data_IF_106625209867
#
_entry.id   IF_106625209867
#
_cell.length_a   1.000
_cell.length_b   1.000
_cell.length_c   1.000
_cell.angle_alpha   90.00
_cell.angle_beta   90.00
_cell.angle_gamma   90.00
#
_symmetry.space_group_name_H-M   'P 1'
#
loop_
_entity.id
_entity.type
_entity.pdbx_description
1 polymer ?
#
# COMPACT_ATOMS: atom_id res chain seq x y z
N UNK A 1 27.12 1.98 0.24
CA UNK A 1 26.50 3.51 0.09
C UNK A 1 27.58 4.68 -0.95
N UNK A 2 26.41 5.42 -1.98
CA UNK A 2 27.30 6.43 -2.37
C UNK A 2 28.45 7.39 -1.47
N UNK A 3 29.16 7.65 -1.92
CA UNK A 3 29.72 9.09 -0.59
C UNK A 3 28.77 10.10 -0.99
N UNK A 4 28.98 10.59 0.30
CA UNK A 4 28.28 12.17 0.83
C UNK A 4 28.23 13.13 -0.40
N UNK A 5 29.75 13.15 -0.26
CA UNK A 5 30.31 14.16 -1.47
C UNK A 5 29.73 14.30 -2.93
N UNK A 6 29.84 12.83 -3.85
CA UNK A 6 29.33 12.75 -4.49
C UNK A 6 28.00 12.68 -4.58
N UNK A 7 27.11 12.21 -3.89
CA UNK A 7 25.49 12.59 -3.43
C UNK A 7 24.95 14.09 -3.91
N UNK A 8 25.74 14.75 -3.08
CA UNK A 8 25.59 16.28 -2.86
C UNK A 8 26.18 17.31 -4.41
N UNK A 9 27.49 17.08 -4.83
CA UNK A 9 27.67 17.26 -6.18
C UNK A 9 26.82 16.94 -7.35
N UNK A 10 26.61 15.58 -7.13
CA UNK A 10 24.67 15.35 -8.60
C UNK A 10 23.76 16.34 -8.06
N UNK A 11 23.15 16.12 -6.88
CA UNK A 11 22.33 17.22 -6.00
C UNK A 11 22.57 18.86 -6.85
N UNK A 12 23.66 19.33 -6.43
CA UNK A 12 24.02 20.87 -6.90
C UNK A 12 24.01 20.58 -8.53
N UNK A 13 24.55 20.29 -9.09
CA UNK A 13 23.93 20.16 -10.59
C UNK A 13 22.88 19.99 -10.97
N UNK A 14 21.72 19.52 -10.29
CA UNK A 14 20.81 19.51 -10.56
C UNK A 14 19.45 20.56 -10.34
N UNK A 15 19.89 21.24 -8.80
CA UNK A 15 19.58 22.39 -8.57
C UNK A 15 19.85 23.49 -9.51
N UNK A 16 20.96 23.62 -9.88
CA UNK A 16 21.23 24.78 -10.92
C UNK A 16 20.59 24.38 -12.34
N UNK A 17 20.85 23.24 -12.85
CA UNK A 17 20.48 23.23 -14.04
C UNK A 17 18.92 23.16 -14.10
N UNK A 18 17.86 23.04 -13.11
CA UNK A 18 16.79 22.44 -13.53
C UNK A 18 15.71 23.18 -12.18
N UNK A 19 16.63 24.09 -11.25
CA UNK A 19 16.04 24.84 -9.70
C UNK A 19 15.00 23.78 -9.40
N UNK A 20 15.62 22.66 -8.67
CA UNK A 20 14.94 21.98 -7.85
C UNK A 20 14.74 21.93 -6.67
N UNK A 21 13.70 22.29 -6.14
CA UNK A 21 13.25 22.62 -4.23
C UNK A 21 12.83 21.36 -3.88
N UNK A 22 12.87 20.39 -4.41
CA UNK A 22 12.14 18.79 -3.59
C UNK A 22 12.99 17.40 -4.39
N UNK A 23 13.54 16.75 -3.04
CA UNK A 23 14.28 15.21 -3.70
C UNK A 23 13.57 14.37 -2.98
N UNK A 24 12.87 13.12 -4.00
CA UNK A 24 12.53 11.93 -3.60
C UNK A 24 14.15 11.19 -3.37
N UNK A 25 14.09 10.29 -2.66
CA UNK A 25 15.41 9.65 -2.35
C UNK A 25 14.72 8.40 -2.63
N UNK A 26 14.69 7.09 -3.61
CA UNK A 26 14.47 6.32 -4.08
C UNK A 26 15.64 5.12 -3.54
N UNK A 27 15.89 5.56 -2.05
CA UNK A 27 16.68 4.10 -1.69
C UNK A 27 15.55 3.61 -0.84
N UNK A 28 15.44 2.14 -0.92
CA UNK A 28 14.98 1.41 0.35
C UNK A 28 14.73 1.39 1.32
N UNK A 29 16.08 1.54 2.22
CA UNK A 29 16.12 1.90 2.97
C UNK A 29 18.10 2.60 3.56
N UNK A 30 17.36 4.12 3.34
CA UNK A 30 17.93 5.42 3.29
C UNK A 30 18.72 5.22 4.95
N UNK A 31 19.54 5.42 4.86
CA UNK A 31 20.42 6.02 5.89
C UNK A 31 20.51 5.24 7.12
N UNK A 32 20.79 3.51 6.36
CA UNK A 32 20.94 2.46 7.38
C UNK A 32 22.30 2.77 7.95
N UNK A 33 23.58 3.35 7.27
CA UNK A 33 24.45 3.53 8.02
C UNK A 33 24.63 4.85 8.71
N UNK A 34 24.72 4.51 10.03
CA UNK A 34 25.21 5.46 11.05
C UNK A 34 26.23 6.76 10.39
N UNK A 35 27.28 6.79 10.52
CA UNK A 35 28.16 7.76 10.25
C UNK A 35 27.75 8.22 8.77
N UNK A 36 27.07 7.53 7.62
CA UNK A 36 26.72 7.98 6.02
C UNK A 36 25.33 9.25 6.56
N UNK A 37 24.41 8.96 7.39
CA UNK A 37 22.76 9.66 7.41
C UNK A 37 23.50 10.89 8.27
N UNK A 38 24.13 10.63 9.27
CA UNK A 38 24.72 12.16 9.94
C UNK A 38 25.35 13.06 9.15
N UNK A 39 26.89 12.85 8.60
CA UNK A 39 27.01 13.43 7.33
C UNK A 39 26.29 13.88 6.20
N UNK A 40 25.33 12.90 5.84
CA UNK A 40 24.43 13.20 4.83
C UNK A 40 23.59 14.64 5.50
N UNK A 41 23.11 14.36 6.43
CA UNK A 41 22.09 15.80 7.12
C UNK A 41 22.82 16.44 7.28
N UNK A 42 23.70 16.50 7.52
CA UNK A 42 24.98 17.59 8.02
C UNK A 42 25.40 18.69 6.54
N UNK A 43 25.41 17.73 5.46
CA UNK A 43 25.63 18.40 3.73
C UNK A 43 24.50 19.10 3.49
N UNK A 44 23.11 18.15 3.48
CA UNK A 44 22.04 18.27 2.85
C UNK A 44 21.35 19.96 3.00
N UNK A 45 21.19 19.85 4.47
CA UNK A 45 20.82 20.95 5.28
C UNK A 45 21.51 22.50 5.06
N UNK A 46 22.65 22.53 4.60
CA UNK A 46 23.11 24.00 3.37
C UNK A 46 22.73 24.00 2.45
N UNK A 47 21.50 23.21 2.01
CA UNK A 47 20.87 23.77 0.16
C UNK A 47 19.14 23.86 0.93
N UNK A 48 18.33 25.04 0.47
CA UNK A 48 17.57 25.26 0.61
C UNK A 48 16.31 24.26 -0.59
N UNK A 49 16.42 22.78 0.04
CA UNK A 49 15.77 22.21 -0.16
C UNK A 49 15.31 21.25 0.36
N UNK A 50 13.34 20.64 0.28
CA UNK A 50 12.89 19.18 0.96
C UNK A 50 12.74 18.06 0.48
N UNK A 51 12.83 17.54 1.06
CA UNK A 51 12.99 15.87 1.03
C UNK A 51 11.89 15.04 1.70
N UNK A 52 12.40 13.66 1.01
CA UNK A 52 11.26 12.56 1.57
C UNK A 52 12.41 11.57 1.30
N UNK A 53 12.08 10.21 2.27
CA UNK A 53 13.17 9.16 2.31
C UNK A 53 12.10 8.42 2.56
N UNK A 54 12.68 6.83 1.65
CA UNK A 54 12.02 5.15 2.06
C UNK A 54 13.23 4.31 2.95
N UNK A 55 12.69 3.94 4.80
CA UNK A 55 13.52 3.08 5.23
C UNK A 55 12.97 1.89 6.38
N UNK A 56 14.01 1.07 6.33
CA UNK A 56 13.10 0.20 7.32
C UNK A 56 12.66 0.73 8.63
N UNK A 57 11.50 0.16 8.98
CA UNK A 57 11.22 0.34 10.46
C UNK A 57 12.16 -0.27 11.59
N UNK A 58 13.14 -1.06 11.45
CA UNK A 58 14.12 -2.16 11.98
C UNK A 58 15.30 -0.55 12.46
N UNK A 59 15.61 -0.36 13.52
CA UNK A 59 16.83 0.38 13.65
C UNK A 59 16.22 1.84 13.55
N UNK A 60 15.34 2.22 13.46
CA UNK A 60 15.60 4.04 13.00
C UNK A 60 14.74 4.14 15.07
N UNK A 61 15.40 5.77 14.99
CA UNK A 61 15.15 5.93 16.47
C UNK A 61 15.09 7.59 16.11
N UNK A 62 14.49 7.79 17.89
CA UNK A 62 13.75 9.14 17.49
C UNK A 62 14.98 10.48 17.15
N UNK A 63 16.01 10.21 17.54
CA UNK A 63 17.28 10.93 17.44
C UNK A 63 17.27 10.95 15.69
N UNK A 64 17.63 9.61 15.20
CA UNK A 64 17.64 9.53 13.40
C UNK A 64 16.72 10.61 13.10
N UNK A 65 15.18 10.73 13.25
CA UNK A 65 14.45 11.08 12.63
C UNK A 65 14.31 12.52 12.75
N UNK A 66 14.74 13.06 14.48
CA UNK A 66 14.91 14.57 14.60
C UNK A 66 16.05 14.78 13.92
N UNK A 67 17.40 14.32 13.52
CA UNK A 67 18.36 14.91 12.81
C UNK A 67 17.46 14.56 11.31
N UNK A 68 17.24 13.85 10.90
CA UNK A 68 16.57 14.13 9.37
C UNK A 68 15.46 14.89 9.44
N UNK A 69 14.67 15.07 10.49
CA UNK A 69 13.56 16.62 10.04
C UNK A 69 14.30 17.71 10.15
N UNK A 70 14.96 18.15 11.11
CA UNK A 70 16.49 19.14 10.85
C UNK A 70 17.00 19.49 9.76
N UNK A 71 17.52 18.26 8.82
CA UNK A 71 17.59 18.56 7.33
C UNK A 71 17.00 18.97 6.55
N UNK A 72 15.38 18.84 7.09
CA UNK A 72 14.27 19.07 5.54
C UNK A 72 13.89 17.76 5.23
N UNK A 73 14.17 17.01 6.19
CA UNK A 73 13.15 15.82 5.71
C UNK A 73 11.60 16.17 5.89
N UNK A 74 10.30 15.86 5.27
CA UNK A 74 9.30 16.08 5.24
C UNK A 74 8.13 15.02 5.21
N UNK A 75 8.76 13.37 4.68
CA UNK A 75 8.07 12.61 4.89
C UNK A 75 9.04 11.12 4.80
N UNK A 76 8.53 10.39 5.97
CA UNK A 76 9.31 9.29 5.72
C UNK A 76 8.60 7.79 5.80
N UNK A 77 8.90 7.19 4.50
CA UNK A 77 8.09 5.67 4.37
C UNK A 77 8.92 4.54 5.02
N UNK A 78 8.26 3.55 5.42
CA UNK A 78 8.35 2.59 6.24
C UNK A 78 7.13 1.31 4.88
N UNK A 79 8.24 0.25 4.51
CA UNK A 79 7.80 -0.92 4.15
C UNK A 79 6.69 -1.61 5.26
N UNK A 80 5.72 -1.19 5.92
CA UNK A 80 5.23 -2.03 7.27
C UNK A 80 4.04 -3.16 6.72
N UNK A 81 3.79 -3.16 5.84
CA UNK A 81 3.44 -4.73 5.40
C UNK A 81 2.34 -4.82 5.44
N UNK A 82 1.76 -4.81 6.86
CA UNK A 82 1.03 -5.42 7.15
C UNK A 82 0.79 -4.95 9.34
N UNK A 83 -0.16 -4.83 9.99
CA UNK A 83 -0.47 -4.93 11.42
C UNK A 83 -0.64 -6.03 11.93
N UNK A 84 0.04 -7.37 11.34
CA UNK A 84 0.02 -9.07 12.17
C UNK A 84 1.34 -9.25 12.64
N UNK A 85 1.68 -9.70 13.20
CA UNK A 85 3.04 -10.52 13.55
C UNK A 85 3.06 -11.46 12.62
N UNK A 86 2.06 -12.30 12.79
CA UNK A 86 2.68 -13.51 11.76
C UNK A 86 2.73 -13.43 10.55
N UNK A 87 1.90 -11.94 9.73
CA UNK A 87 2.02 -11.98 8.55
C UNK A 87 3.52 -11.32 8.36
N UNK A 88 3.91 -10.70 9.36
CA UNK A 88 5.60 -10.08 9.17
C UNK A 88 6.32 -11.56 8.82
N UNK A 89 6.15 -12.38 9.61
CA UNK A 89 6.86 -13.71 9.61
C UNK A 89 6.78 -14.58 8.17
N UNK A 90 5.45 -14.77 8.11
CA UNK A 90 5.10 -15.46 6.73
C UNK A 90 6.02 -14.52 5.45
N UNK A 91 6.08 -13.28 5.44
CA UNK A 91 6.55 -12.70 4.58
C UNK A 91 8.02 -12.39 5.17
N UNK A 92 8.36 -13.01 5.71
CA UNK A 92 10.03 -13.09 6.55
C UNK A 92 10.59 -11.59 6.50
N UNK A 93 10.46 -10.52 6.92
CA UNK A 93 9.84 -9.23 7.21
C UNK A 93 11.23 -8.69 8.01
N UNK A 94 11.58 -9.51 9.22
CA UNK A 94 12.63 -9.12 10.10
C UNK A 94 12.54 -8.41 11.01
N UNK A 95 11.69 -7.56 11.41
CA UNK A 95 10.70 -6.27 11.70
C UNK A 95 9.90 -6.65 12.88
N UNK A 96 9.64 -6.84 13.77
CA UNK A 96 8.98 -6.67 14.79
C UNK A 96 7.66 -5.77 14.76
N UNK A 97 6.41 -5.97 14.86
CA UNK A 97 5.19 -5.40 14.54
C UNK A 97 5.44 -3.73 15.65
N UNK A 98 6.08 -3.99 17.14
CA UNK A 98 6.41 -2.86 17.92
C UNK A 98 7.23 -2.00 17.11
N UNK A 99 8.31 -2.48 16.54
CA UNK A 99 9.13 -1.64 15.64
C UNK A 99 8.22 -0.67 14.76
N UNK A 100 7.33 -1.43 14.12
CA UNK A 100 6.14 -0.63 13.24
C UNK A 100 5.89 0.43 14.08
N UNK A 101 5.11 0.34 14.88
CA UNK A 101 4.32 1.16 15.69
C UNK A 101 5.22 2.28 16.16
N UNK A 102 6.29 1.74 16.37
CA UNK A 102 7.24 3.38 17.11
C UNK A 102 7.52 4.09 16.11
N UNK A 103 8.40 3.54 15.18
CA UNK A 103 8.84 4.08 13.88
C UNK A 103 8.27 5.21 12.99
N UNK A 104 6.71 5.05 12.91
CA UNK A 104 5.43 5.63 12.79
C UNK A 104 5.52 6.66 13.58
N UNK A 105 5.02 6.23 14.71
CA UNK A 105 4.72 7.28 15.95
C UNK A 105 6.16 8.61 16.38
N UNK A 106 7.10 8.04 16.16
CA UNK A 106 8.37 8.71 16.42
C UNK A 106 8.69 9.66 14.63
N UNK A 107 7.99 9.18 13.96
CA UNK A 107 7.81 10.08 12.77
C UNK A 107 7.28 11.74 12.70
N UNK A 108 6.24 10.93 12.75
CA UNK A 108 4.54 11.83 13.42
C UNK A 108 5.12 12.82 14.56
N UNK A 109 6.03 12.34 15.77
CA UNK A 109 6.17 13.17 16.90
C UNK A 109 7.59 14.20 16.90
N UNK A 110 8.53 13.58 15.71
CA UNK A 110 9.67 14.69 14.78
C UNK A 110 8.84 15.34 13.92
N UNK A 111 7.33 15.70 13.54
CA UNK A 111 7.07 16.53 12.54
C UNK A 111 7.12 16.43 11.20
N UNK A 112 7.66 15.06 10.91
CA UNK A 112 6.88 14.50 9.69
C UNK A 112 5.99 13.65 9.14
N UNK A 113 5.48 13.63 7.79
CA UNK A 113 4.61 12.92 7.56
C UNK A 113 5.11 10.99 7.12
N UNK A 114 4.55 10.19 7.58
CA UNK A 114 4.45 8.93 7.26
C UNK A 114 3.09 8.34 6.69
N UNK A 115 3.21 7.69 5.42
CA UNK A 115 2.42 7.06 4.79
C UNK A 115 2.54 5.42 5.40
N UNK A 116 1.59 4.94 5.04
CA UNK A 116 1.37 3.60 5.93
C UNK A 116 1.22 2.66 4.75
N UNK A 117 1.73 1.48 4.66
CA UNK A 117 1.90 1.00 3.20
C UNK A 117 2.04 -0.63 3.61
N UNK A 118 0.89 -1.20 3.12
CA UNK A 118 0.18 -2.69 3.27
C UNK A 118 0.13 -3.03 2.22
N UNK A 119 0.52 -4.47 2.58
CA UNK A 119 0.36 -5.67 1.00
C UNK A 119 -0.64 -6.37 2.14
N UNK A 120 -1.68 -6.53 1.00
CA UNK A 120 -2.76 -7.36 1.45
C UNK A 120 -2.65 -8.93 0.20
N UNK A 121 -3.73 -10.21 0.88
CA UNK A 121 -3.89 -10.95 -0.23
C UNK A 121 -2.27 -11.98 -0.29
N UNK A 122 -1.58 -11.84 0.19
CA UNK A 122 -0.45 -13.24 0.82
C UNK A 122 -0.79 -14.51 0.94
N UNK A 123 0.00 -15.17 0.14
CA UNK A 123 -0.38 -16.69 1.35
C UNK A 123 -0.31 -16.90 3.00
N UNK A 124 -1.70 -17.12 3.49
CA UNK A 124 -1.55 -17.57 5.07
C UNK A 124 -2.58 -16.26 5.63
N UNK A 125 -3.12 -15.12 4.39
CA UNK A 125 -3.58 -14.17 5.01
C UNK A 125 -5.06 -14.46 5.29
N UNK A 126 -5.86 -13.56 6.52
CA UNK A 126 -6.62 -13.90 6.85
C UNK A 126 -7.80 -12.73 7.47
N UNK A 127 -8.92 -13.27 7.83
CA UNK A 127 -9.96 -11.97 8.06
C UNK A 127 -9.19 -11.50 9.26
N UNK A 128 -8.64 -12.18 10.41
CA UNK A 128 -7.91 -11.99 11.42
C UNK A 128 -7.14 -11.12 11.32
N UNK A 129 -5.99 -11.57 10.32
CA UNK A 129 -4.98 -10.58 10.12
C UNK A 129 -5.09 -9.71 9.92
N UNK A 130 -6.05 -9.68 8.39
CA UNK A 130 -7.04 -8.07 8.58
C UNK A 130 -7.03 -7.44 9.45
N UNK A 131 -8.12 -8.14 10.62
CA UNK A 131 -8.33 -7.15 11.37
C UNK A 131 -7.47 -6.46 12.43
N UNK A 132 -6.53 -7.11 12.51
CA UNK A 132 -4.87 -6.40 13.40
C UNK A 132 -4.22 -5.15 12.58
N UNK A 133 -4.22 -5.86 11.32
CA UNK A 133 -4.02 -4.62 9.89
C UNK A 133 -4.78 -3.32 10.14
N UNK A 134 -6.54 -3.94 10.37
CA UNK A 134 -6.78 -2.32 10.62
C UNK A 134 -6.48 -1.82 11.71
N UNK A 135 -6.39 -2.22 13.35
CA UNK A 135 -5.81 -1.78 14.25
C UNK A 135 -4.86 -0.93 14.30
N UNK A 136 -3.66 -1.45 13.53
CA UNK A 136 -2.43 -1.28 13.33
C UNK A 136 -2.95 0.49 12.32
N UNK A 137 -3.62 -0.01 11.69
CA UNK A 137 -3.47 1.48 10.36
C UNK A 137 -4.29 2.49 11.09
N UNK A 138 -5.30 2.11 12.06
CA UNK A 138 -5.54 2.77 12.89
C UNK A 138 -5.51 3.67 13.97
N UNK A 139 -4.28 3.03 14.66
CA UNK A 139 -3.41 3.71 15.26
C UNK A 139 -2.76 4.78 14.71
N UNK A 140 -1.58 4.53 13.39
CA UNK A 140 -0.87 5.18 12.75
C UNK A 140 -1.70 6.22 12.37
N UNK A 141 -2.49 6.43 11.67
CA UNK A 141 -3.35 7.33 10.95
C UNK A 141 -3.96 8.23 12.30
N UNK A 142 -4.19 8.01 13.70
CA UNK A 142 -4.67 8.79 14.72
C UNK A 142 -3.34 9.29 15.61
N UNK A 143 -2.52 9.37 15.38
CA UNK A 143 -0.87 9.73 16.21
C UNK A 143 -1.44 11.15 16.53
N UNK A 144 -1.46 11.70 15.44
CA UNK A 144 -1.91 13.39 15.67
C UNK A 144 -2.93 13.56 14.59
N UNK A 145 -3.60 14.79 14.86
CA UNK A 145 -4.89 15.05 14.28
C UNK A 145 -4.71 16.00 13.28
N UNK A 146 -3.76 16.30 12.99
CA UNK A 146 -2.99 16.29 11.75
C UNK A 146 -2.51 15.29 10.32
N UNK A 147 -2.40 14.05 10.70
CA UNK A 147 -2.47 13.26 9.67
C UNK A 147 -4.04 12.73 8.87
N UNK A 148 -3.55 12.88 7.70
CA UNK A 148 -4.50 12.73 6.76
C UNK A 148 -4.83 10.73 6.61
N UNK A 149 -6.05 10.22 7.19
CA UNK A 149 -6.61 8.97 7.52
C UNK A 149 -6.65 8.20 6.09
N UNK A 150 -6.63 9.08 4.77
CA UNK A 150 -6.46 8.38 3.86
C UNK A 150 -5.02 8.04 2.94
N UNK A 151 -4.03 8.83 3.88
CA UNK A 151 -2.71 8.24 3.12
C UNK A 151 -2.15 7.40 3.64
N UNK A 152 -2.57 6.18 2.88
CA UNK A 152 -2.91 4.36 3.12
C UNK A 152 -2.12 3.93 1.84
N UNK A 153 -1.03 3.33 1.36
CA UNK A 153 -1.03 2.58 0.64
C UNK A 153 -1.26 1.14 0.45
N UNK A 154 -2.55 0.76 0.09
CA UNK A 154 -3.07 -0.63 0.27
C UNK A 154 -2.84 -1.10 -0.74
N UNK A 155 -2.01 -2.37 -1.14
CA UNK A 155 -1.65 -2.75 -2.31
C UNK A 155 -1.62 -4.09 -2.25
N UNK A 156 -2.27 -4.79 -3.54
CA UNK A 156 -2.53 -6.52 -3.32
C UNK A 156 -0.72 -7.26 -3.88
N UNK A 157 -0.58 -8.39 -3.12
CA UNK A 157 0.45 -9.03 -3.41
C UNK A 157 0.61 -9.23 -4.52
N UNK A 158 1.27 -9.16 -5.26
CA UNK A 158 1.90 -9.56 -6.63
C UNK A 158 3.40 -10.30 -7.26
N UNK A 159 3.05 -11.48 -7.76
CA UNK A 159 4.30 -12.39 -7.68
C UNK A 159 5.24 -11.91 -9.10
N UNK A 160 6.34 -11.84 -8.43
CA UNK A 160 7.26 -11.40 -9.93
C UNK A 160 8.61 -12.58 -9.43
N UNK A 161 8.83 -12.37 -11.12
CA UNK A 161 10.42 -13.52 -10.77
C UNK A 161 11.26 -13.18 -10.04
N UNK A 162 11.92 -14.48 -9.40
CA UNK A 162 13.11 -14.40 -8.42
C UNK A 162 11.95 -14.05 -7.24
N UNK A 163 10.91 -14.35 -6.35
CA UNK A 163 10.51 -13.58 -5.41
C UNK A 163 9.72 -15.17 -5.04
N UNK A 164 10.20 -15.88 -3.75
CA UNK A 164 9.24 -17.01 -3.48
C UNK A 164 7.58 -16.81 -3.39
N UNK A 165 6.92 -15.36 -3.74
CA UNK A 165 5.67 -15.65 -4.15
C UNK A 165 5.42 -16.32 -5.60
N UNK A 166 6.27 -16.12 -6.46
CA UNK A 166 6.39 -15.96 -7.86
C UNK A 166 6.15 -17.60 -7.99
N UNK A 167 7.17 -18.28 -7.17
CA UNK A 167 7.61 -19.89 -7.07
C UNK A 167 6.45 -20.27 -6.80
N UNK A 168 5.56 -19.79 -5.62
CA UNK A 168 4.30 -20.63 -4.69
C UNK A 168 3.50 -20.72 -5.90
N UNK A 169 3.26 -19.36 -6.48
CA UNK A 169 2.02 -19.16 -7.64
C UNK A 169 2.15 -20.44 -8.73
N UNK A 170 3.26 -20.01 -9.16
CA UNK A 170 3.54 -21.19 -10.49
C UNK A 170 3.26 -22.55 -9.62
N UNK A 171 3.68 -23.26 -8.63
CA UNK A 171 3.36 -24.34 -7.74
C UNK A 171 1.84 -24.73 -7.86
N UNK A 172 1.70 -23.67 -7.46
CA UNK A 172 0.22 -23.63 -7.59
C UNK A 172 -0.69 -23.77 -8.76
N UNK A 173 -0.40 -23.35 -10.02
CA UNK A 173 -0.83 -23.02 -10.96
C UNK A 173 -1.83 -21.90 -10.77
N UNK A 174 -1.17 -20.95 -10.29
CA UNK A 174 -2.19 -19.61 -10.17
C UNK A 174 -1.34 -18.80 -11.35
N UNK A 175 -0.17 -19.16 -12.03
CA UNK A 175 0.40 -17.75 -12.84
C UNK A 175 0.40 -19.38 -14.43
N UNK A 176 -0.17 -20.46 -14.48
CA UNK A 176 0.29 -21.18 -14.93
C UNK A 176 1.09 -22.24 -14.91
N UNK A 177 2.13 -23.02 -15.33
CA UNK A 177 2.89 -24.56 -15.30
C UNK A 177 4.06 -23.46 -16.69
N UNK A 178 3.24 -23.35 -17.53
CA UNK A 178 4.78 -23.34 -19.16
C UNK A 178 4.89 -21.97 -19.08
N UNK A 179 5.81 -21.74 -19.66
CA UNK A 179 6.29 -20.27 -20.05
C UNK A 179 5.08 -19.52 -20.70
N UNK A 180 4.67 -20.07 -21.77
CA UNK A 180 3.55 -19.26 -22.30
C UNK A 180 2.60 -18.35 -21.57
N UNK A 181 1.77 -19.68 -20.34
CA UNK A 181 1.21 -18.82 -19.23
C UNK A 181 1.56 -18.29 -18.36
N UNK A 182 3.35 -18.28 -17.93
CA UNK A 182 4.01 -17.46 -17.20
C UNK A 182 3.86 -16.24 -18.07
N UNK A 183 4.43 -15.76 -19.16
CA UNK A 183 4.79 -15.06 -20.07
C UNK A 183 3.37 -14.22 -20.18
N UNK A 184 1.70 -14.94 -20.55
CA UNK A 184 0.91 -14.29 -20.43
C UNK A 184 0.46 -13.68 -18.97
N UNK A 185 0.85 -14.26 -18.18
CA UNK A 185 0.33 -13.81 -16.63
C UNK A 185 1.58 -12.02 -16.46
N UNK A 186 2.95 -12.33 -16.87
CA UNK A 186 3.73 -10.99 -16.90
C UNK A 186 2.96 -9.82 -17.62
N UNK A 187 2.75 -10.58 -18.84
CA UNK A 187 1.95 -8.98 -19.66
C UNK A 187 0.89 -8.47 -19.24
N UNK A 188 0.30 -9.42 -18.25
CA UNK A 188 -1.11 -8.91 -17.96
C UNK A 188 -0.68 -8.32 -16.78
N UNK A 189 0.30 -8.25 -16.40
CA UNK A 189 0.78 -7.35 -15.07
C UNK A 189 1.91 -6.63 -15.31
N UNK A 190 2.15 -5.99 -16.42
CA UNK A 190 3.52 -5.62 -17.14
C UNK A 190 2.96 -3.97 -16.94
N UNK A 191 3.24 -2.68 -17.01
CA UNK A 191 3.36 -1.31 -16.73
C UNK A 191 1.86 -1.30 -16.56
N UNK A 192 1.51 -1.89 -14.97
CA UNK A 192 0.42 -1.93 -13.93
C UNK A 192 0.79 -1.32 -12.89
N UNK A 193 0.59 -0.95 -12.17
CA UNK A 193 0.33 -0.34 -10.78
C UNK A 193 -0.17 -1.23 -9.53
N UNK A 194 0.58 -2.01 -8.98
CA UNK A 194 -0.01 -2.93 -7.37
C UNK A 194 -1.38 -2.70 -7.49
N UNK A 195 -1.17 -1.14 -7.49
CA UNK A 195 -2.84 -0.75 -7.21
C UNK A 195 -3.69 -1.13 -7.47
N UNK A 196 -3.92 -1.97 -9.04
CA UNK A 196 -4.81 -2.56 -10.28
C UNK A 196 -5.14 -4.09 -9.70
N UNK A 197 -6.36 -3.68 -8.95
CA UNK A 197 -6.96 -4.65 -8.50
C UNK A 197 -7.45 -5.74 -9.73
N UNK A 198 -7.76 -5.45 -10.74
CA UNK A 198 -8.37 -6.31 -12.23
C UNK A 198 -7.05 -7.10 -12.44
N UNK A 199 -5.90 -7.18 -11.89
CA UNK A 199 -4.70 -8.10 -12.41
C UNK A 199 -4.35 -8.83 -11.44
N UNK A 200 -4.68 -8.52 -9.77
CA UNK A 200 -4.72 -9.23 -8.86
C UNK A 200 -5.02 -10.66 -8.67
N UNK A 201 -3.66 -11.54 -8.15
CA UNK A 201 -3.99 -12.76 -8.00
C UNK A 201 -4.60 -13.34 -6.37
N UNK A 202 -5.47 -13.75 -6.12
CA UNK A 202 -6.13 -14.22 -4.64
C UNK A 202 -5.04 -15.32 -4.59
N UNK A 203 -3.99 -15.07 -3.40
CA UNK A 203 -3.55 -16.40 -3.08
C UNK A 203 -3.63 -16.45 -1.34
N UNK A 204 -4.83 -16.60 -1.01
CA UNK A 204 -5.16 -16.75 0.04
C UNK A 204 -6.01 -17.61 0.01
N UNK A 205 -6.60 -18.43 1.62
CA UNK A 205 -7.29 -19.37 1.21
C UNK A 205 -8.52 -19.25 1.44
N UNK A 206 -9.14 -17.87 1.35
CA UNK A 206 -10.18 -16.82 1.12
C UNK A 206 -10.76 -16.76 -0.30
N UNK A 207 -12.28 -16.75 -0.01
CA UNK A 207 -12.87 -16.25 -1.31
C UNK A 207 -12.66 -15.02 -2.05
N UNK A 208 -11.91 -14.81 -2.83
CA UNK A 208 -11.92 -14.04 -3.61
C UNK A 208 -12.52 -12.59 -3.60
N UNK A 209 -13.84 -13.01 -3.34
CA UNK A 209 -14.94 -12.00 -3.13
C UNK A 209 -14.48 -11.17 -1.47
N UNK A 210 -14.05 -11.83 -0.45
CA UNK A 210 -13.60 -11.87 0.37
C UNK A 210 -12.56 -10.70 0.27
N UNK A 211 -11.44 -11.25 -0.37
CA UNK A 211 -10.10 -10.82 -0.50
C UNK A 211 -10.41 -9.45 -0.79
N UNK A 212 -11.47 -9.10 -1.84
CA UNK A 212 -11.53 -7.81 -2.25
C UNK A 212 -12.16 -6.65 -1.68
N UNK A 213 -12.52 -7.49 -0.53
CA UNK A 213 -13.32 -6.25 0.64
C UNK A 213 -12.41 -5.63 1.13
N UNK A 214 -10.83 -6.26 0.94
CA UNK A 214 -10.22 -5.87 2.28
C UNK A 214 -9.72 -4.51 2.29
N UNK A 215 -9.47 -4.17 0.93
CA UNK A 215 -8.49 -2.52 1.22
C UNK A 215 -10.00 -1.75 0.97
N UNK A 216 -11.26 -1.40 0.67
CA UNK A 216 -12.58 -0.71 1.28
C UNK A 216 -12.63 -0.57 2.29
N UNK A 217 -12.66 -2.05 3.15
CA UNK A 217 -12.82 -2.37 4.93
C UNK A 217 -11.79 -1.10 5.75
N UNK A 218 -10.60 -1.48 5.59
CA UNK A 218 -9.37 -0.83 5.92
C UNK A 218 -9.89 0.60 6.18
N UNK A 219 -9.84 1.21 4.76
CA UNK A 219 -10.29 3.15 4.53
C UNK A 219 -11.55 2.85 5.13
N UNK A 220 -12.34 2.09 5.12
CA UNK A 220 -13.63 2.67 6.23
C UNK A 220 -13.52 2.64 7.64
N UNK A 221 -12.63 1.27 7.88
CA UNK A 221 -12.40 1.54 9.22
C UNK A 221 -11.54 2.31 9.91
N UNK A 222 -10.55 3.11 9.09
CA UNK A 222 -9.58 4.03 9.62
C UNK A 222 -10.45 5.61 9.39
N UNK A 223 -11.23 5.60 8.63
CA UNK A 223 -11.28 7.16 8.32
C UNK A 223 -12.87 7.42 8.95
N UNK A 224 -13.54 6.30 9.74
CA UNK A 224 -14.40 6.31 10.62
C UNK A 224 -13.92 6.53 12.21
N UNK A 225 -12.90 5.54 12.37
CA UNK A 225 -11.85 5.35 13.54
C UNK A 225 -11.60 7.12 13.50
N UNK A 226 -10.70 7.45 13.09
CA UNK A 226 -10.54 9.24 12.39
C UNK A 226 -11.31 9.98 13.14
N UNK A 227 -12.48 10.14 12.07
CA UNK A 227 -13.42 10.46 12.73
C UNK A 227 -14.23 10.53 14.53
N UNK A 228 -14.57 9.47 14.60
CA UNK A 228 -14.65 9.10 16.28
C UNK A 228 -13.81 10.05 17.18
N UNK A 229 -12.56 10.03 16.50
CA UNK A 229 -11.63 10.37 17.82
C UNK A 229 -11.36 11.88 17.72
N UNK A 230 -11.64 12.63 16.66
CA UNK A 230 -10.95 13.74 16.23
C UNK A 230 -12.43 14.70 15.51
N UNK A 231 -13.59 14.45 15.19
CA UNK A 231 -14.41 14.72 14.64
C UNK A 231 -14.36 15.07 12.98
N UNK A 232 -15.83 15.23 12.46
CA UNK A 232 -16.06 14.39 11.24
C UNK A 232 -15.29 16.38 10.80
N UNK A 233 -15.30 17.62 10.91
CA UNK A 233 -14.98 18.92 10.79
C UNK A 233 -13.38 18.60 10.35
N UNK A 234 -12.58 18.22 11.76
CA UNK A 234 -11.29 18.09 11.40
C UNK A 234 -10.87 17.47 10.15
N UNK A 235 -11.67 16.13 10.28
CA UNK A 235 -11.10 15.54 8.89
C UNK A 235 -11.22 15.87 7.77
N UNK A 236 -12.59 16.42 7.74
CA UNK A 236 -12.65 17.33 6.43
C UNK A 236 -11.52 18.65 6.16
N UNK A 237 -11.34 19.18 7.13
CA UNK A 237 -9.85 19.98 7.02
C UNK A 237 -9.03 19.39 6.72
N UNK A 238 -8.55 18.34 6.80
CA UNK A 238 -7.32 17.70 6.75
C UNK A 238 -7.44 17.16 4.93
N UNK A 239 -8.64 16.47 4.89
CA UNK A 239 -8.53 16.40 3.24
C UNK A 239 -8.31 17.44 2.51
N UNK A 240 -9.05 18.76 3.01
CA UNK A 240 -8.60 19.82 2.14
C UNK A 240 -7.23 20.38 2.19
N UNK A 241 -6.77 20.31 3.03
CA UNK A 241 -5.27 20.48 2.94
C UNK A 241 -4.31 19.63 2.24
N UNK A 242 -4.64 18.14 1.74
CA UNK A 242 -4.02 17.66 0.63
C UNK A 242 -5.15 17.74 -0.60
N UNK A 243 -4.91 18.83 -1.27
CA UNK A 243 -5.29 19.36 -2.52
C UNK A 243 -5.67 18.33 -3.68
N UNK A 244 -4.53 17.25 -3.72
CA UNK A 244 -4.25 16.48 -4.80
C UNK A 244 -5.33 15.13 -5.27
N UNK A 245 -6.17 14.84 -4.21
CA UNK A 245 -7.07 14.40 -4.03
C UNK A 245 -8.17 14.78 -5.56
N UNK A 246 -8.11 16.21 -5.81
CA UNK A 246 -9.40 16.63 -6.55
C UNK A 246 -8.27 16.81 -8.38
N UNK A 247 -7.26 16.40 -8.36
CA UNK A 247 -6.59 16.90 -9.80
C UNK A 247 -6.09 15.73 -10.57
N UNK A 248 -6.01 15.65 -11.83
CA UNK A 248 -5.37 14.36 -12.75
C UNK A 248 -5.02 15.69 -14.16
N UNK A 249 -3.89 15.02 -14.63
CA UNK A 249 -3.50 15.48 -15.99
C UNK A 249 -4.26 14.06 -17.07
N UNK A 250 -4.33 14.24 -18.48
CA UNK A 250 -5.07 13.53 -18.98
C UNK A 250 -4.53 12.41 -19.91
N UNK A 251 -2.93 12.62 -19.72
CA UNK A 251 -2.40 11.28 -20.78
C UNK A 251 -0.68 10.48 -19.93
N UNK A 252 -1.36 10.13 -18.67
CA UNK A 252 0.56 9.19 -18.23
C UNK A 252 -0.13 7.70 -17.60
N UNK A 253 1.10 7.24 -18.51
CA UNK A 253 0.85 5.73 -18.20
C UNK A 253 2.28 5.11 -17.82
N UNK A 254 2.80 5.68 -16.79
CA UNK A 254 4.09 5.67 -16.18
C UNK A 254 3.83 5.20 -15.00
N UNK A 255 4.94 3.83 -14.86
CA UNK A 255 5.37 3.27 -13.59
C UNK A 255 5.21 3.93 -12.41
N UNK A 256 5.61 5.06 -12.32
CA UNK A 256 5.49 5.78 -11.16
C UNK A 256 3.91 6.66 -10.73
N UNK A 257 2.98 5.81 -10.86
CA UNK A 257 1.66 6.30 -10.60
C UNK A 257 1.38 6.14 -8.75
N UNK A 258 1.94 7.68 -8.38
CA UNK A 258 1.42 7.21 -6.77
C UNK A 258 0.06 6.96 -6.48
N UNK A 259 0.03 6.68 -5.07
CA UNK A 259 -1.40 5.72 -4.30
C UNK A 259 -2.26 7.33 -4.36
N UNK A 260 -1.78 8.47 -4.75
CA UNK A 260 -2.84 9.86 -4.48
C UNK A 260 -3.98 10.13 -5.57
N UNK A 261 -4.04 9.17 -6.54
CA UNK A 261 -4.47 9.16 -8.21
C UNK A 261 -6.12 8.48 -7.86
N UNK A 262 -6.93 8.74 -7.38
CA UNK A 262 -8.68 8.57 -7.75
C UNK A 262 -9.08 10.03 -8.06
N UNK A 263 -9.31 9.97 -9.17
CA UNK A 263 -10.60 10.39 -10.27
C UNK A 263 -10.69 12.09 -10.47
N UNK A 264 -10.70 12.27 -12.23
CA UNK A 264 -11.13 13.75 -12.55
C UNK A 264 -12.28 13.92 -12.68
N UNK A 265 -12.52 15.23 -12.95
CA UNK A 265 -14.05 15.87 -13.07
C UNK A 265 -14.85 16.11 -11.60
N UNK A 266 -14.45 17.01 -11.12
CA UNK A 266 -15.15 18.30 -10.33
C UNK A 266 -14.26 19.29 -10.54
N UNK A 267 -14.15 20.67 -11.44
CA UNK A 267 -13.41 21.66 -11.42
C UNK A 267 -13.84 22.86 -10.12
N UNK A 268 -13.32 21.96 -8.89
CA UNK A 268 -13.43 22.89 -8.02
C UNK A 268 -12.12 24.42 -8.27
N UNK A 269 -13.15 25.51 -8.65
CA UNK A 269 -12.21 26.47 -8.51
C UNK A 269 -11.52 27.29 -7.11
N UNK A 270 -9.66 27.92 -7.86
CA UNK A 270 -9.05 28.50 -7.04
C UNK A 270 -8.25 28.43 -6.08
N UNK A 271 -7.36 28.19 -5.79
CA UNK A 271 -6.72 27.43 -4.37
C UNK A 271 -7.56 27.67 -3.62
N UNK A 272 -7.53 26.75 -2.88
CA UNK A 272 -8.57 26.41 -1.59
C UNK A 272 -7.67 27.27 0.21
N UNK A 273 -7.97 28.25 0.16
CA UNK A 273 -7.27 29.57 0.86
C UNK A 273 -7.31 28.44 2.34
N UNK A 274 -7.07 28.43 3.47
CA UNK A 274 -6.60 27.88 4.68
C UNK A 274 -8.38 27.97 5.39
N UNK A 275 -9.17 28.84 4.75
CA UNK A 275 -10.45 29.27 5.43
C UNK A 275 -11.63 28.70 4.73
N UNK A 276 -11.50 27.87 3.31
CA UNK A 276 -12.99 27.26 3.06
C UNK A 276 -13.19 25.77 3.50
N UNK A 277 -14.33 25.70 4.36
CA UNK A 277 -14.68 24.99 4.62
C UNK A 277 -15.38 23.98 3.75
N UNK A 278 -14.44 22.56 3.53
CA UNK A 278 -14.89 21.52 2.91
C UNK A 278 -16.00 21.08 2.57
N UNK A 279 -17.40 21.44 1.42
CA UNK A 279 -18.14 21.19 1.46
C UNK A 279 -18.53 19.66 0.23
N UNK A 280 -18.27 18.57 1.54
CA UNK A 280 -18.63 17.28 0.09
C UNK A 280 -19.58 17.00 -0.93
N UNK A 281 -19.07 16.57 -1.98
CA UNK A 281 -20.25 16.86 -3.06
C UNK A 281 -21.15 15.82 -2.61
N UNK A 282 -22.74 15.93 -3.11
CA UNK A 282 -23.78 15.51 -2.75
C UNK A 282 -23.47 13.93 -3.16
N UNK A 283 -24.08 12.89 -2.65
CA UNK A 283 -23.65 11.26 -2.37
C UNK A 283 -24.67 10.91 -3.57
N UNK A 284 -25.45 11.26 -4.16
CA UNK A 284 -25.72 10.89 -5.28
C UNK A 284 -25.21 11.48 -6.50
N UNK A 285 -24.78 12.59 -6.46
CA UNK A 285 -23.98 13.04 -7.51
C UNK A 285 -22.50 12.42 -8.00
N UNK A 286 -21.98 11.62 -6.43
CA UNK A 286 -20.74 10.95 -6.60
C UNK A 286 -20.97 9.58 -7.11
N UNK A 287 -22.25 9.03 -6.82
CA UNK A 287 -22.57 7.54 -7.18
C UNK A 287 -23.07 7.45 -8.79
N UNK A 288 -23.48 9.11 -9.61
CA UNK A 288 -24.22 9.16 -10.77
C UNK A 288 -22.91 8.84 -11.29
N UNK A 289 -21.21 9.45 -10.93
CA UNK A 289 -20.69 10.32 -11.97
C UNK A 289 -19.53 8.44 -11.58
N UNK A 290 -20.14 8.05 -10.89
CA UNK A 290 -19.47 6.56 -10.58
C UNK A 290 -18.08 6.74 -9.71
N UNK A 291 -17.48 7.72 -8.63
CA UNK A 291 -17.03 7.83 -7.95
C UNK A 291 -17.07 7.36 -6.68
N UNK A 292 -16.85 5.94 -6.37
CA UNK A 292 -17.48 5.31 -5.57
C UNK A 292 -16.38 5.26 -4.12
N UNK A 293 -15.17 5.08 -4.10
CA UNK A 293 -13.97 5.43 -3.87
C UNK A 293 -14.35 6.86 -2.66
N UNK A 294 -14.31 7.92 -3.73
CA UNK A 294 -14.48 9.22 -2.93
C UNK A 294 -16.29 9.18 -1.85
N UNK A 295 -16.86 8.63 -2.67
CA UNK A 295 -18.08 8.59 -1.82
C UNK A 295 -17.94 7.83 -0.31
N UNK A 296 -17.03 7.33 -0.55
CA UNK A 296 -16.34 6.43 0.56
C UNK A 296 -15.79 7.40 1.46
N UNK A 297 -14.71 8.04 1.09
CA UNK A 297 -14.05 8.99 1.85
C UNK A 297 -14.70 10.18 2.31
N UNK A 298 -15.58 10.76 1.71
CA UNK A 298 -16.67 11.78 1.80
C UNK A 298 -17.69 11.66 3.00
N UNK A 299 -18.45 10.15 2.93
CA UNK A 299 -19.31 10.05 3.91
C UNK A 299 -18.57 8.84 4.76
N UNK A 300 -17.75 8.97 5.65
CA UNK A 300 -16.99 8.24 6.70
C UNK A 300 -18.10 7.44 7.53
N UNK A 301 -18.70 8.00 7.91
CA UNK A 301 -19.91 7.36 9.18
C UNK A 301 -21.09 6.93 8.52
N UNK A 302 -21.44 6.99 7.13
CA UNK A 302 -22.25 6.27 6.31
C UNK A 302 -21.51 4.84 5.67
N UNK A 303 -20.36 5.04 5.46
CA UNK A 303 -19.53 3.65 5.01
C UNK A 303 -19.18 3.05 5.75
N UNK A 304 -19.28 3.75 7.12
CA UNK A 304 -19.12 2.45 8.42
C UNK A 304 -20.43 1.53 8.55
N UNK A 305 -21.15 1.99 8.36
CA UNK A 305 -22.93 2.03 8.51
C UNK A 305 -22.89 0.94 7.72
N UNK A 306 -22.78 0.79 6.52
CA UNK A 306 -22.64 -0.27 5.26
C UNK A 306 -21.77 -0.98 5.41
N UNK A 307 -20.68 -1.25 5.97
CA UNK A 307 -19.02 -1.92 5.26
C UNK A 307 -19.58 -3.41 5.39
N UNK A 308 -20.64 -4.21 6.25
CA UNK A 308 -21.24 -5.14 6.10
C UNK A 308 -21.77 -5.64 4.37
N UNK A 309 -21.91 -4.25 4.01
CA UNK A 309 -22.41 -4.58 2.35
C UNK A 309 -21.66 -4.94 1.43
N UNK A 310 -19.81 -4.75 1.96
CA UNK A 310 -19.15 -4.58 0.43
C UNK A 310 -18.84 -6.36 0.12
N UNK A 311 -19.04 -7.23 0.34
CA UNK A 311 -19.42 -8.44 -0.89
C UNK A 311 -20.65 -8.00 -1.52
N UNK A 312 -21.33 -7.24 -1.54
CA UNK A 312 -22.31 -7.38 -2.30
C UNK A 312 -21.72 -6.04 -3.48
N UNK A 313 -21.34 -4.94 -2.66
CA UNK A 313 -20.87 -3.82 -3.69
C UNK A 313 -19.53 -4.29 -4.50
N UNK A 314 -18.75 -5.05 -4.25
CA UNK A 314 -17.87 -5.87 -5.08
C UNK A 314 -18.33 -6.92 -6.00
N UNK A 315 -19.28 -7.49 -5.61
CA UNK A 315 -20.24 -8.44 -6.74
C UNK A 315 -20.16 -7.17 -7.66
N UNK A 316 -21.07 -6.00 -7.28
CA UNK A 316 -21.78 -5.26 -8.55
C UNK A 316 -20.45 -4.29 -9.08
N UNK A 317 -19.69 -4.20 -9.04
CA UNK A 317 -18.31 -3.30 -9.44
C UNK A 317 -17.85 -4.68 -9.68
N UNK A 318 -17.89 -5.95 -10.05
CA UNK A 318 -17.35 -7.16 -11.29
C UNK A 318 -17.83 -7.13 -11.84
N UNK A 319 -19.33 -7.43 -11.80
CA UNK A 319 -20.21 -7.27 -13.10
C UNK A 319 -19.87 -6.21 -13.96
N UNK A 320 -19.76 -4.71 -13.41
CA UNK A 320 -19.34 -3.75 -14.93
C UNK A 320 -17.94 -4.31 -15.41
N UNK A 321 -16.80 -4.85 -14.12
CA UNK A 321 -15.55 -4.61 -14.60
C UNK A 321 -15.28 -5.88 -15.18
N UNK A 322 -15.91 -6.65 -15.52
CA UNK A 322 -15.53 -8.68 -16.08
C UNK A 322 -16.54 -9.30 -16.07
N UNK A 323 -17.59 -8.48 -16.42
CA UNK A 323 -18.99 -8.80 -16.51
C UNK A 323 -19.97 -10.16 -15.54
N UNK A 324 -21.13 -10.19 -15.86
CA UNK A 324 -21.93 -11.34 -15.23
C UNK A 324 -21.81 -12.65 -14.45
N UNK A 325 -21.13 -13.74 -15.68
CA UNK A 325 -20.54 -14.83 -15.97
C UNK A 325 -19.42 -15.09 -14.32
N UNK A 326 -18.49 -14.02 -15.01
CA UNK A 326 -17.38 -14.03 -13.94
C UNK A 326 -17.68 -13.70 -12.49
N UNK A 327 -18.64 -12.90 -12.60
CA UNK A 327 -19.11 -12.21 -11.03
C UNK A 327 -20.21 -13.54 -10.16
N UNK A 328 -20.76 -14.26 -11.06
CA UNK A 328 -21.30 -15.28 -10.62
C UNK A 328 -20.65 -16.59 -9.88
N UNK A 329 -19.53 -16.76 -10.39
CA UNK A 329 -18.33 -17.36 -10.50
C UNK A 329 -18.16 -17.21 -8.86
N UNK A 330 -17.09 -16.09 -8.93
CA UNK A 330 -16.76 -15.92 -7.64
C UNK A 330 -17.77 -15.69 -6.41
N UNK A 331 -19.35 -15.09 -6.69
CA UNK A 331 -19.99 -15.51 -5.35
C UNK A 331 -20.72 -16.96 -5.23
N UNK A 332 -20.47 -17.92 -5.86
CA UNK A 332 -20.36 -19.36 -5.94
C UNK A 332 -19.70 -19.82 -5.20
N UNK A 333 -17.71 -19.45 -5.31
CA UNK A 333 -17.09 -19.67 -4.92
C UNK A 333 -16.70 -19.39 -3.23
N UNK A 334 -17.65 -18.04 -3.03
CA UNK A 334 -17.66 -17.67 -1.81
C UNK A 334 -18.89 -18.66 -1.01
N UNK A 335 -20.06 -18.93 -1.05
CA UNK A 335 -21.08 -19.73 -0.70
C UNK A 335 -20.50 -21.20 -0.52
N UNK A 336 -19.61 -21.73 -1.35
CA UNK A 336 -19.11 -23.16 -1.18
C UNK A 336 -17.90 -23.08 -0.16
N UNK A 337 -16.98 -22.13 0.16
CA UNK A 337 -16.37 -21.80 1.12
C UNK A 337 -17.24 -22.29 2.23
N UNK A 338 -18.25 -21.11 2.11
CA UNK A 338 -19.23 -20.81 3.54
C UNK A 338 -19.87 -22.05 3.79
N UNK A 339 -19.92 -23.00 3.02
CA UNK A 339 -20.60 -24.09 3.34
C UNK A 339 -19.54 -25.13 3.61
N UNK A 340 -18.28 -24.92 3.67
CA UNK A 340 -17.26 -26.20 3.82
C UNK A 340 -16.58 -25.81 5.16
N UNK A 341 -16.32 -24.35 5.80
CA UNK A 341 -16.31 -23.66 6.74
C UNK A 341 -17.00 -23.90 7.89
N UNK A 342 -18.37 -24.05 7.92
CA UNK A 342 -19.16 -24.63 8.92
C UNK A 342 -18.96 -26.06 8.96
N UNK A 343 -18.74 -27.03 8.10
CA UNK A 343 -18.69 -28.50 8.34
C UNK A 343 -17.56 -29.08 8.67
N UNK A 344 -16.62 -27.89 9.66
CA UNK A 344 -14.97 -28.61 9.70
C UNK A 344 -14.30 -28.80 9.19
N UNK A 345 -14.13 -28.51 7.66
CA UNK A 345 -13.38 -29.73 6.82
C UNK A 345 -11.84 -28.15 7.05
N UNK A 346 -11.99 -27.18 7.77
CA UNK A 346 -10.96 -26.09 7.58
C UNK A 346 -10.42 -25.96 8.78
N UNK A 347 -9.34 -26.69 8.92
CA UNK A 347 -8.29 -26.20 10.22
C UNK A 347 -7.44 -25.43 10.04
N UNK A 348 -7.63 -24.12 9.89
CA UNK A 348 -6.70 -23.01 9.64
C UNK A 348 -5.50 -23.27 10.41
N UNK A 349 -5.44 -24.20 11.69
CA UNK A 349 -4.50 -23.90 13.19
C UNK A 349 -3.20 -25.17 12.12
N UNK A 350 -2.23 -24.72 11.05
CA UNK A 350 -0.95 -25.45 10.91
C UNK A 350 -0.20 -24.39 11.15
N UNK A 351 1.08 -24.78 11.65
CA UNK A 351 2.57 -24.35 12.06
C UNK A 351 2.95 -23.59 11.19
N UNK A 352 2.96 -21.97 11.15
CA UNK A 352 3.20 -21.40 10.00
C UNK A 352 4.98 -21.81 9.36
N UNK A 353 4.94 -21.64 8.00
CA UNK A 353 6.45 -21.62 7.95
C UNK A 353 6.36 -20.29 7.02
N UNK A 354 7.09 -19.59 6.90
CA UNK A 354 7.57 -18.61 5.53
C UNK A 354 7.54 -18.76 4.29
N UNK A 355 7.34 -18.33 3.47
CA UNK A 355 6.84 -18.73 1.90
C UNK A 355 7.96 -19.24 1.29
N UNK A 356 9.76 -19.03 1.89
CA UNK A 356 10.53 -19.54 1.62
C UNK A 356 11.24 -21.07 2.03
N UNK A 357 10.37 -21.22 3.00
CA UNK A 357 10.32 -22.59 3.91
C UNK A 357 9.52 -23.39 3.43
N UNK A 358 7.93 -22.76 2.77
CA UNK A 358 7.01 -23.67 2.12
C UNK A 358 7.37 -24.10 0.82
N UNK A 359 7.66 -22.71 -0.01
CA UNK A 359 8.09 -23.28 -1.38
C UNK A 359 9.54 -23.93 -1.44
N UNK A 360 9.30 -24.83 -2.26
CA UNK A 360 10.82 -25.48 -3.07
C UNK A 360 11.30 -25.02 -4.08
N UNK A 361 12.83 -23.42 -3.56
CA UNK A 361 13.00 -22.80 -4.96
C UNK A 361 13.45 -24.08 -5.47
N UNK A 362 12.54 -24.21 -6.69
CA UNK A 362 12.65 -25.25 -7.13
C UNK A 362 14.53 -25.29 -8.66
N UNK A 363 15.01 -26.25 -8.30
CA UNK A 363 16.10 -26.30 -9.14
C UNK A 363 15.60 -26.57 -10.80
N UNK A 364 16.26 -26.86 -11.37
CA UNK A 364 16.08 -26.72 -13.17
C UNK A 364 14.54 -27.45 -13.40
N UNK A 365 14.10 -26.01 -14.37
CA UNK A 365 12.51 -26.81 -14.36
C UNK A 365 12.80 -27.64 -15.81
N UNK A 366 12.53 -28.71 -16.28
CA UNK A 366 12.41 -28.91 -17.55
C UNK A 366 11.86 -28.11 -18.64
N UNK A 367 12.80 -28.08 -19.92
CA UNK A 367 12.92 -26.83 -20.45
C UNK A 367 12.12 -25.52 -20.09
N UNK A 368 13.32 -24.96 -19.15
CA UNK A 368 13.64 -23.64 -18.52
C UNK A 368 14.55 -23.10 -19.59
N UNK A 369 13.93 -22.04 -19.92
CA UNK A 369 15.19 -20.68 -20.24
C UNK A 369 16.80 -20.76 -19.55
N UNK A 370 17.54 -21.16 -20.26
CA UNK A 370 18.74 -20.69 -19.61
C UNK A 370 18.79 -19.16 -18.85
N UNK A 371 18.30 -18.34 -19.53
CA UNK A 371 17.89 -17.30 -18.90
C UNK A 371 17.00 -16.81 -17.35
N UNK A 372 16.29 -17.57 -17.59
CA UNK A 372 15.30 -17.82 -15.98
C UNK A 372 15.80 -18.48 -15.03
N UNK A 373 17.33 -19.15 -15.36
CA UNK A 373 17.78 -19.89 -14.12
C UNK A 373 17.95 -19.27 -13.13
N UNK A 374 18.89 -18.22 -13.17
CA UNK A 374 18.96 -16.61 -12.43
C UNK A 374 17.82 -16.32 -11.74
N UNK A 375 16.77 -16.72 -12.51
CA UNK A 375 15.48 -15.85 -11.41
C UNK A 375 15.38 -16.86 -10.56
N UNK A 376 15.39 -18.61 -11.09
CA UNK A 376 14.81 -19.33 -10.09
C UNK A 376 15.52 -19.95 -9.14
N UNK A 377 16.80 -19.61 -8.89
CA UNK A 377 17.53 -20.05 -7.61
C UNK A 377 16.84 -18.47 -7.11
N UNK A 378 15.97 -17.86 -6.54
CA UNK A 378 15.68 -16.67 -6.11
C UNK A 378 17.19 -15.46 -5.78
N UNK A 379 16.27 -14.79 -4.87
CA UNK A 379 17.18 -13.46 -4.04
C UNK A 379 17.82 -14.27 -3.00
#
# INVERSE_FOLDING_TARGET
FIPVDICMQRLDKIIEKYNVGFLYAADENFGTDKRWLEEFCEQIKKRDILFAVGTRAKGVTPDSLRMLREAGCTDVTYGNETGSERMLEIMEKKVSIEDNYNAVKWAIEAGMNSIVQLVCGMPGETPETIAETIEFTKYCNTVSPNQNPNDLSVNYAQALPGTPLYEHARENGLIGKTLEEEEKYLLAISDRDAHDETTTLNFTDYPKLTCETWRPLITIEVNYHYVKRFGIDQYFKVIARDTDYFHRPANDTGYYANPKRLLDTLSFGKKASQKDRLVPPSLFSLVIRRQYGLAIMMYPVMAYRFRKMLPFLVFIKNIKIKGIKYSLGVVAEYFSFMFAKKSSLFNSKDDYKSLRKIVKIAGDVDNDDNSMLALRKGR
#
